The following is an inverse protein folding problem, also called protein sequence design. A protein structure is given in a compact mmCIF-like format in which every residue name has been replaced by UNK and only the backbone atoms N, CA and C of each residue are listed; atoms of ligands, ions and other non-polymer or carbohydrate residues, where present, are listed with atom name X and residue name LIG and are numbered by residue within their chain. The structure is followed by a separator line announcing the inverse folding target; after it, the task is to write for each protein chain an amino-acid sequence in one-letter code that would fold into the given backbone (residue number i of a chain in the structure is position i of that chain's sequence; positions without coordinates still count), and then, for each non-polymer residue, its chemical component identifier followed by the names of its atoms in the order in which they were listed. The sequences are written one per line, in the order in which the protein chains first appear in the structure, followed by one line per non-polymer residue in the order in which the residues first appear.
data_IF_917831538239
#
_entry.id   IF_917831538239
#
_cell.length_a   1.000
_cell.length_b   1.000
_cell.length_c   1.000
_cell.angle_alpha   90.00
_cell.angle_beta   90.00
_cell.angle_gamma   90.00
#
_symmetry.space_group_name_H-M   'P 1'
#
loop_
_entity.id
_entity.type
_entity.pdbx_description
1 polymer ?
#
# COMPACT_ATOMS: atom_id res chain seq x y z
N UNK A 1 -11.23 6.83 34.43
CA UNK A 1 -10.78 8.36 33.19
C UNK A 1 -10.14 7.43 32.07
N UNK A 2 -10.95 7.02 31.23
CA UNK A 2 -10.59 6.27 29.66
C UNK A 2 -9.77 7.00 28.68
N UNK A 3 -7.88 7.12 28.66
CA UNK A 3 -7.05 7.59 28.57
C UNK A 3 -7.73 7.72 26.79
N UNK A 4 -7.90 8.75 26.38
CA UNK A 4 -7.93 8.37 24.78
C UNK A 4 -7.05 8.12 24.00
N UNK A 5 -7.31 6.99 23.51
CA UNK A 5 -5.97 6.70 22.73
C UNK A 5 -5.96 7.54 21.56
N UNK A 6 -4.46 8.26 21.42
CA UNK A 6 -4.32 9.50 20.46
C UNK A 6 -3.77 8.47 19.21
N UNK A 7 -4.75 8.35 17.88
CA UNK A 7 -4.30 7.53 16.85
C UNK A 7 -2.52 8.58 16.34
N UNK A 8 -1.74 7.39 15.97
CA UNK A 8 -0.52 7.91 14.83
C UNK A 8 -1.12 9.19 14.11
N UNK A 9 0.07 10.16 14.02
CA UNK A 9 -0.03 11.18 12.58
C UNK A 9 0.68 10.96 11.67
N UNK A 10 -0.64 10.72 10.36
CA UNK A 10 0.26 10.34 9.01
C UNK A 10 0.57 11.73 8.34
N UNK A 11 1.31 11.46 8.05
CA UNK A 11 2.62 12.21 6.98
C UNK A 11 3.45 11.78 5.98
N UNK A 12 3.57 12.70 4.74
CA UNK A 12 4.97 12.14 4.00
C UNK A 12 5.65 11.88 4.67
N UNK A 13 6.48 10.60 4.01
CA UNK A 13 7.47 9.82 4.46
C UNK A 13 9.09 11.00 4.11
N UNK A 14 9.86 11.24 4.60
CA UNK A 14 11.18 11.92 4.67
C UNK A 14 12.62 11.26 4.63
N UNK A 15 13.65 11.25 3.96
CA UNK A 15 14.87 10.76 3.97
C UNK A 15 15.22 10.27 5.06
N UNK A 16 15.04 10.56 6.23
CA UNK A 16 14.87 9.95 7.86
C UNK A 16 14.28 8.41 8.17
N UNK A 17 12.97 8.45 7.23
CA UNK A 17 12.11 7.44 7.48
C UNK A 17 12.68 6.22 6.45
N UNK A 18 13.70 5.78 5.70
CA UNK A 18 13.55 4.88 4.84
C UNK A 18 14.48 4.04 5.63
N UNK A 19 14.91 4.11 6.18
CA UNK A 19 15.74 3.12 7.46
C UNK A 19 14.45 2.18 8.40
N UNK A 20 13.59 2.99 8.94
CA UNK A 20 12.29 3.10 9.32
C UNK A 20 11.14 2.11 8.42
N UNK A 21 11.17 2.29 7.38
CA UNK A 21 10.29 1.27 5.97
C UNK A 21 10.83 0.52 5.94
N UNK A 22 11.91 0.20 6.27
CA UNK A 22 12.42 -1.17 5.31
C UNK A 22 12.70 -1.83 6.56
N UNK A 23 12.64 -1.47 7.89
CA UNK A 23 12.46 -2.00 9.17
C UNK A 23 10.80 -2.59 8.97
N UNK A 24 9.94 -1.68 8.96
CA UNK A 24 8.65 -1.89 8.75
C UNK A 24 8.18 -3.22 8.37
N UNK A 25 8.53 -3.31 6.84
CA UNK A 25 8.36 -4.30 6.24
C UNK A 25 8.93 -5.64 6.31
N UNK A 26 9.77 -5.61 6.90
CA UNK A 26 10.66 -6.77 6.62
C UNK A 26 10.27 -7.98 7.31
N UNK A 27 9.53 -7.76 8.25
CA UNK A 27 8.65 -8.74 8.61
C UNK A 27 7.76 -9.95 7.77
N UNK A 28 7.02 -8.85 6.75
CA UNK A 28 6.17 -9.15 5.48
C UNK A 28 6.76 -10.07 4.59
N UNK A 29 8.08 -9.05 3.94
CA UNK A 29 8.76 -9.40 2.82
C UNK A 29 9.44 -11.05 3.42
N UNK A 30 9.88 -11.41 4.80
CA UNK A 30 9.97 -12.78 5.54
C UNK A 30 8.96 -13.63 4.75
N UNK A 31 7.58 -13.18 5.37
CA UNK A 31 6.14 -13.92 5.13
C UNK A 31 5.87 -14.32 3.68
N UNK A 32 6.97 -13.52 2.47
CA UNK A 32 6.34 -13.58 1.30
C UNK A 32 5.03 -12.46 0.89
N UNK A 33 4.63 -11.84 1.89
CA UNK A 33 3.22 -10.61 1.93
C UNK A 33 3.75 -9.92 0.94
N UNK A 34 4.66 -8.87 0.93
CA UNK A 34 5.10 -8.12 -0.38
C UNK A 34 6.87 -7.92 -0.29
N UNK A 35 6.94 -7.84 -1.79
CA UNK A 35 8.20 -7.37 -2.44
C UNK A 35 9.14 -6.83 -1.86
N UNK A 36 10.51 -7.77 -1.27
CA UNK A 36 11.41 -6.60 -0.96
C UNK A 36 11.81 -5.65 -1.50
N UNK A 37 11.93 -4.44 -1.26
CA UNK A 37 12.55 -3.07 -1.28
C UNK A 37 13.85 -2.71 -0.51
N UNK A 38 14.97 -2.43 -1.78
CA UNK A 38 16.17 -1.79 -1.16
C UNK A 38 15.44 -0.56 -0.41
N UNK A 39 16.64 0.02 0.43
CA UNK A 39 16.81 1.54 0.81
C UNK A 39 16.78 2.50 -0.35
N UNK A 40 17.46 2.29 -1.43
CA UNK A 40 17.72 3.01 -2.65
C UNK A 40 16.92 3.04 -3.52
N UNK A 41 15.55 1.90 -3.84
CA UNK A 41 14.70 2.05 -4.03
C UNK A 41 13.56 3.04 -3.41
N UNK A 42 13.43 2.73 -2.16
CA UNK A 42 12.35 3.79 -1.21
C UNK A 42 12.92 4.60 -1.48
N UNK A 43 14.37 5.61 -1.76
CA UNK A 43 14.93 6.81 -1.72
C UNK A 43 14.08 7.20 -3.30
N UNK A 44 14.26 6.24 -4.17
CA UNK A 44 13.49 6.82 -5.43
C UNK A 44 12.26 7.41 -5.39
N UNK A 45 11.61 6.18 -4.32
CA UNK A 45 10.12 6.37 -4.53
C UNK A 45 9.74 7.28 -3.36
N UNK A 46 10.02 7.85 -2.86
CA UNK A 46 10.10 8.57 -1.27
C UNK A 46 8.75 9.30 -1.40
N UNK A 47 8.62 9.79 -2.84
CA UNK A 47 7.42 10.95 -2.58
C UNK A 47 6.10 9.53 -2.85
N UNK A 48 6.43 8.46 -2.76
CA UNK A 48 4.85 7.94 -2.97
C UNK A 48 4.26 7.55 -1.81
N UNK A 49 5.98 7.14 -0.41
CA UNK A 49 5.24 6.80 0.72
C UNK A 49 4.38 7.93 1.91
N UNK A 50 3.91 7.25 2.03
CA UNK A 50 3.80 7.55 3.64
C UNK A 50 3.54 6.98 4.64
N UNK A 51 3.36 7.71 6.15
CA UNK A 51 3.78 6.65 7.05
C UNK A 51 3.19 7.30 8.51
N UNK A 52 2.59 6.40 9.53
CA UNK A 52 2.30 6.71 10.54
C UNK A 52 3.19 7.03 11.78
N UNK A 53 3.27 7.52 12.68
CA UNK A 53 4.20 8.26 13.82
C UNK A 53 3.27 8.17 15.06
N UNK A 54 4.21 7.43 15.83
CA UNK A 54 3.63 7.68 17.28
C UNK A 54 4.77 7.77 18.17
N UNK A 55 4.47 9.41 18.91
CA UNK A 55 5.68 10.31 19.32
C UNK A 55 6.82 10.02 18.73
N UNK A 56 7.43 10.39 17.47
CA UNK A 56 7.98 10.47 16.67
C UNK A 56 9.02 8.78 16.28
N UNK A 57 8.11 7.92 16.84
CA UNK A 57 8.51 6.23 16.13
C UNK A 57 7.51 6.09 15.02
N UNK A 58 8.30 5.45 14.21
CA UNK A 58 7.56 5.18 13.09
C UNK A 58 6.87 3.92 13.30
N UNK A 59 5.41 3.80 12.85
CA UNK A 59 4.52 2.46 13.10
C UNK A 59 4.02 1.99 12.11
N UNK A 60 3.84 2.88 11.12
CA UNK A 60 3.54 2.01 9.76
C UNK A 60 3.53 2.95 8.61
N UNK A 61 3.60 1.96 7.23
CA UNK A 61 3.97 2.90 5.99
C UNK A 61 3.08 2.43 5.15
N UNK A 62 2.90 2.90 4.10
CA UNK A 62 1.91 2.63 2.51
C UNK A 62 2.93 3.49 1.57
N UNK A 63 2.40 2.96 0.57
CA UNK A 63 2.96 3.84 -0.86
C UNK A 63 1.87 3.68 -1.45
N UNK A 64 1.60 5.09 -2.65
CA UNK A 64 0.75 4.76 -3.44
C UNK A 64 1.46 5.37 -4.59
N UNK A 65 1.31 4.46 -5.70
CA UNK A 65 2.34 3.80 -6.89
C UNK A 65 1.37 4.57 -8.02
N UNK A 66 1.97 5.88 -9.27
CA UNK A 66 1.00 5.86 -9.74
C UNK A 66 1.43 5.22 -11.66
N UNK A 67 0.56 5.10 -12.06
CA UNK A 67 1.07 4.87 -13.55
C UNK A 67 0.74 5.04 -14.85
N UNK A 68 -0.22 6.39 -14.49
CA UNK A 68 -0.09 7.23 -15.42
C UNK A 68 -1.86 7.29 -15.36
N UNK A 69 -2.50 7.89 -16.72
CA UNK A 69 -3.72 7.90 -16.64
C UNK A 69 -4.78 7.80 -15.44
N UNK A 70 -4.59 8.40 -14.49
CA UNK A 70 -5.63 8.35 -13.63
C UNK A 70 -5.40 7.00 -12.64
N UNK A 71 -4.32 5.65 -12.68
CA UNK A 71 -4.10 4.76 -12.45
C UNK A 71 -3.66 4.69 -11.20
N UNK A 72 -3.39 3.96 -10.13
CA UNK A 72 -2.47 4.35 -8.87
C UNK A 72 -3.14 2.75 -8.24
N UNK A 73 -1.49 2.53 -7.58
CA UNK A 73 -1.81 1.10 -6.91
C UNK A 73 -1.21 1.52 -5.40
N UNK A 74 -2.21 0.84 -4.50
CA UNK A 74 -1.88 0.93 -2.56
C UNK A 74 -0.91 -0.35 -2.81
N UNK A 75 0.13 0.20 -2.08
CA UNK A 75 1.29 -1.56 -1.88
C UNK A 75 2.19 -1.04 -0.48
N UNK A 76 2.94 -2.02 -0.54
CA UNK A 76 3.85 -1.80 0.80
C UNK A 76 3.51 -1.56 2.18
N UNK A 77 1.87 -1.77 2.32
CA UNK A 77 1.73 -1.59 3.54
C UNK A 77 1.67 -2.56 4.48
N UNK A 78 2.35 -1.51 5.57
CA UNK A 78 3.29 -2.49 7.17
C UNK A 78 2.84 -1.90 8.07
N UNK A 79 2.51 -2.55 9.17
CA UNK A 79 2.03 -1.65 10.27
C UNK A 79 3.23 -2.45 11.89
N UNK A 80 3.58 -2.03 12.26
CA UNK A 80 4.51 -2.64 13.46
C UNK A 80 3.96 -3.27 13.84
N UNK A 81 4.15 -4.87 14.53
CA UNK A 81 3.54 -5.45 15.23
C UNK A 81 3.24 -5.16 16.59
N UNK A 82 2.92 -4.50 17.15
CA UNK A 82 3.14 -3.54 18.44
C UNK A 82 1.90 -2.98 18.26
N UNK A 83 1.79 -2.47 17.26
CA UNK A 83 0.52 -1.31 16.82
C UNK A 83 -0.71 -1.83 16.26
N UNK A 84 -0.21 -3.05 16.02
CA UNK A 84 -1.56 -3.58 14.88
C UNK A 84 -2.82 -4.19 16.27
N UNK A 85 -4.42 -4.10 14.77
CA UNK A 85 -5.56 -3.60 15.85
C UNK A 85 -5.86 -2.50 15.86
N UNK A 86 -5.29 -1.89 15.66
CA UNK A 86 -5.45 0.01 16.01
C UNK A 86 -5.92 0.65 15.33
N UNK A 87 -6.33 -0.06 14.27
CA UNK A 87 -6.67 1.00 13.29
C UNK A 87 -5.88 1.71 12.26
N UNK A 88 -4.28 1.95 12.35
CA UNK A 88 -3.12 2.11 11.56
C UNK A 88 -3.42 2.14 9.84
N UNK A 89 -3.60 0.71 10.06
CA UNK A 89 -3.41 0.39 7.96
C UNK A 89 -4.41 1.01 7.73
N UNK A 90 -6.23 0.93 8.42
CA UNK A 90 -6.97 1.76 7.80
C UNK A 90 -7.10 3.27 7.55
N UNK A 91 -6.37 3.64 8.33
CA UNK A 91 -6.13 5.07 7.75
C UNK A 91 -5.24 5.07 7.02
N UNK A 92 -4.06 4.64 7.50
CA UNK A 92 -2.93 4.33 5.69
C UNK A 92 -3.66 4.43 4.00
N UNK A 93 -4.48 3.12 4.69
CA UNK A 93 -5.40 3.08 3.18
C UNK A 93 -5.58 4.22 3.04
N UNK A 94 -7.00 4.93 3.96
CA UNK A 94 -7.57 5.82 3.55
C UNK A 94 -6.80 6.80 2.97
N UNK A 95 -5.67 7.64 3.75
CA UNK A 95 -4.91 8.33 3.29
C UNK A 95 -4.29 8.20 1.67
N UNK A 96 -4.13 7.36 1.49
CA UNK A 96 -3.52 6.68 0.10
C UNK A 96 -4.46 7.18 -1.03
N UNK A 97 -5.73 6.27 -0.38
CA UNK A 97 -7.28 7.07 -0.98
C UNK A 97 -7.41 8.82 -1.28
N UNK A 98 -7.42 9.23 -0.17
CA UNK A 98 -7.29 11.07 -0.32
C UNK A 98 -6.44 11.45 -1.48
N UNK A 99 -5.11 10.82 -1.30
CA UNK A 99 -3.93 11.52 -2.26
C UNK A 99 -4.17 11.34 -3.52
N UNK A 100 -4.68 9.90 -3.98
CA UNK A 100 -5.11 9.52 -5.17
C UNK A 100 -5.87 10.50 -5.76
N UNK A 101 -7.37 10.80 -4.93
CA UNK A 101 -8.36 12.02 -5.05
C UNK A 101 -7.68 13.28 -5.27
N UNK A 102 -6.80 13.59 -4.45
CA UNK A 102 -6.06 15.09 -4.94
C UNK A 102 -5.58 14.71 -5.83
N UNK A 103 -4.75 13.78 -6.52
CA UNK A 103 -4.29 13.62 -7.74
C UNK A 103 -5.07 13.55 -9.06
N UNK A 104 -5.79 13.94 -8.64
CA UNK A 104 -7.58 13.48 -9.97
C UNK A 104 -7.26 12.06 -10.37
N UNK A 105 -7.10 11.43 -9.30
CA UNK A 105 -6.84 9.71 -10.01
C UNK A 105 -8.50 9.12 -10.03
N UNK A 106 -8.56 8.41 -11.55
CA UNK A 106 -9.79 7.53 -11.38
C UNK A 106 -10.29 6.14 -10.72
N UNK A 107 -8.81 5.50 -10.48
CA UNK A 107 -8.99 4.43 -9.56
C UNK A 107 -7.65 3.73 -9.26
N UNK A 108 -7.99 3.51 -8.07
CA UNK A 108 -7.29 2.82 -7.31
C UNK A 108 -7.10 1.13 -7.31
N UNK A 109 -6.52 0.31 -7.44
CA UNK A 109 -6.53 -1.05 -6.90
C UNK A 109 -5.21 -1.40 -6.03
N UNK A 110 -5.09 -2.38 -5.81
CA UNK A 110 -4.45 -2.95 -4.68
C UNK A 110 -4.37 -4.69 -5.01
N UNK A 111 -3.15 -5.63 -4.67
CA UNK A 111 -3.26 -6.96 -4.88
C UNK A 111 -2.80 -7.35 -3.48
N UNK A 112 -3.25 -8.17 -2.88
CA UNK A 112 -2.98 -7.89 -1.83
C UNK A 112 -3.83 -9.61 -1.00
N UNK A 113 -2.83 -10.21 0.21
CA UNK A 113 -3.45 -11.70 0.91
C UNK A 113 -4.48 -11.25 1.59
N UNK A 114 -4.50 -9.82 1.67
CA UNK A 114 -5.19 -9.79 2.91
C UNK A 114 -6.70 -8.45 2.79
N UNK A 115 -7.49 -9.13 2.04
CA UNK A 115 -8.89 -8.33 1.21
C UNK A 115 -9.56 -7.77 2.00
N UNK A 116 -10.02 -8.14 3.56
CA UNK A 116 -10.97 -7.63 4.34
C UNK A 116 -10.38 -6.25 4.77
N UNK A 117 -9.63 -5.60 4.93
CA UNK A 117 -9.25 -4.46 4.98
C UNK A 117 -9.65 -3.40 4.22
N UNK A 118 -9.51 -3.87 2.94
CA UNK A 118 -9.53 -3.12 2.09
C UNK A 118 -10.95 -3.15 1.65
N UNK A 119 -11.95 -4.36 1.52
CA UNK A 119 -13.18 -4.26 1.52
C UNK A 119 -14.31 -3.77 2.28
N UNK A 120 -13.67 -3.22 3.34
CA UNK A 120 -14.28 -2.17 4.25
C UNK A 120 -14.15 -0.64 3.75
N UNK A 121 -13.08 -0.60 3.19
CA UNK A 121 -12.99 0.78 2.60
C UNK A 121 -13.71 1.28 0.79
N UNK A 122 -14.60 0.58 1.09
CA UNK A 122 -15.21 0.49 -0.36
C UNK A 122 -14.23 -0.10 -1.69
N UNK A 123 -13.61 -0.93 -1.60
CA UNK A 123 -12.85 -1.61 -2.25
C UNK A 123 -13.59 -3.05 -2.79
N UNK A 124 -14.26 -3.11 -4.54
CA UNK A 124 -14.30 -4.04 -4.71
C UNK A 124 -13.29 -5.53 -5.31
N UNK A 125 -13.68 -6.75 -4.97
CA UNK A 125 -12.86 -8.15 -5.13
C UNK A 125 -13.26 -7.92 -7.22
N UNK A 126 -11.97 -8.05 -7.81
CA UNK A 126 -12.14 -8.91 -8.95
C UNK A 126 -11.39 -9.46 -9.34
N UNK A 127 -11.53 -10.66 -10.42
CA UNK A 127 -10.88 -11.32 -11.00
C UNK A 127 -9.13 -10.82 -11.22
N UNK A 128 -8.24 -11.45 -10.79
CA UNK A 128 -6.66 -11.29 -10.95
C UNK A 128 -6.49 -11.08 -12.73
N UNK A 129 -7.32 -11.85 -12.81
CA UNK A 129 -7.03 -12.51 -14.43
C UNK A 129 -7.92 -11.16 -15.36
N UNK A 130 -8.52 -9.68 -14.95
CA UNK A 130 -9.43 -9.35 -15.47
C UNK A 130 -7.95 -8.22 -15.81
N UNK A 131 -6.94 -7.94 -14.50
CA UNK A 131 -5.58 -6.81 -15.04
C UNK A 131 -4.53 -7.69 -16.19
N UNK A 132 -4.95 -8.92 -16.26
CA UNK A 132 -4.19 -9.45 -17.45
C UNK A 132 -4.97 -9.24 -19.11
N UNK A 133 -6.00 -8.71 -19.00
CA UNK A 133 -6.80 -8.32 -20.31
C UNK A 133 -7.26 -7.40 -20.63
N UNK A 134 -6.94 -6.24 -19.92
CA UNK A 134 -7.09 -4.69 -19.85
C UNK A 134 -5.24 -4.35 -19.92
N UNK A 135 -5.65 -4.03 -21.49
CA UNK A 135 -3.96 -3.17 -21.94
C UNK A 135 -3.37 -2.50 -20.98
N UNK A 136 -4.37 -1.16 -20.37
CA UNK A 136 -4.47 -0.34 -19.65
C UNK A 136 -3.30 -0.75 -18.63
N UNK A 137 -3.39 -2.62 -17.85
CA UNK A 137 -2.99 -2.97 -16.62
C UNK A 137 -1.93 -3.50 -17.00
N UNK A 138 -2.02 -4.17 -17.90
CA UNK A 138 -1.05 -5.43 -18.65
C UNK A 138 0.51 -5.43 -18.69
N UNK A 139 0.86 -4.03 -19.33
CA UNK A 139 2.36 -3.97 -19.57
C UNK A 139 3.03 -3.45 -17.66
N UNK A 140 2.30 -2.61 -17.28
CA UNK A 140 2.75 -2.33 -16.06
C UNK A 140 2.54 -2.81 -15.12
N UNK A 141 1.88 -3.85 -14.59
CA UNK A 141 1.40 -4.10 -13.63
C UNK A 141 2.62 -6.13 -13.84
N UNK A 142 2.32 -6.24 -15.00
CA UNK A 142 2.94 -7.54 -15.42
C UNK A 142 4.74 -7.46 -15.34
N UNK A 143 5.24 -6.33 -15.53
CA UNK A 143 6.24 -6.36 -14.95
C UNK A 143 7.03 -6.47 -13.68
N UNK A 144 6.26 -6.17 -13.13
CA UNK A 144 6.09 -6.17 -11.09
C UNK A 144 6.32 -7.57 -10.97
N UNK A 145 5.62 -8.15 -11.86
CA UNK A 145 4.51 -9.78 -11.05
C UNK A 145 5.82 -10.68 -11.53
N UNK A 146 6.18 -10.41 -12.92
CA UNK A 146 7.11 -11.57 -13.47
C UNK A 146 8.43 -11.10 -11.73
N UNK A 147 8.94 -10.22 -11.36
CA UNK A 147 9.60 -10.09 -10.32
C UNK A 147 9.46 -10.81 -9.49
N UNK A 148 8.10 -11.31 -8.70
CA UNK A 148 7.85 -11.54 -7.52
C UNK A 148 7.92 -13.53 -7.66
N UNK A 149 8.40 -13.70 -6.79
CA UNK A 149 8.87 -15.18 -6.22
C UNK A 149 7.44 -15.89 -6.49
N UNK A 150 6.20 -15.36 -6.28
CA UNK A 150 5.20 -15.89 -6.49
C UNK A 150 4.46 -16.16 -7.90
N UNK A 151 4.91 -15.58 -8.86
CA UNK A 151 4.37 -15.50 -9.89
C UNK A 151 3.68 -16.38 -10.57
N UNK A 152 4.48 -17.69 -10.63
CA UNK A 152 3.42 -19.36 -10.69
C UNK A 152 2.59 -19.53 -10.17
N UNK A 153 2.63 -19.16 -8.78
CA UNK A 153 1.52 -19.56 -7.73
C UNK A 153 0.87 -18.67 -7.23
N UNK A 154 0.32 -17.53 -7.75
CA UNK A 154 0.23 -16.25 -7.01
C UNK A 154 -1.55 -16.73 -6.43
N UNK A 155 -1.59 -15.84 -5.16
CA UNK A 155 -2.85 -16.58 -4.54
C UNK A 155 -3.18 -14.89 -4.11
N UNK A 156 -2.91 -13.62 -4.06
CA UNK A 156 -3.11 -12.65 -4.25
C UNK A 156 -4.50 -12.37 -4.77
N UNK A 157 -5.37 -11.13 -3.73
CA UNK A 157 -6.52 -10.70 -4.42
C UNK A 157 -6.74 -9.66 -5.10
N UNK A 158 -7.20 -9.25 -5.77
CA UNK A 158 -7.44 -7.96 -6.88
C UNK A 158 -8.57 -7.12 -6.39
N UNK A 159 -8.63 -5.63 -5.78
CA UNK A 159 -9.59 -5.39 -5.20
C UNK A 159 -9.31 -3.51 -6.06
N UNK A 160 -10.91 -3.21 -6.44
CA UNK A 160 -10.73 -1.81 -6.99
C UNK A 160 -11.20 -0.91 -6.42
N UNK A 161 -11.32 0.22 -6.32
CA UNK A 161 -12.36 1.32 -5.86
C UNK A 161 -11.97 2.13 -7.02
N UNK A 162 -13.38 2.85 -7.54
CA UNK A 162 -13.41 3.90 -8.32
C UNK A 162 -13.79 5.21 -8.07
N UNK A 163 -12.94 5.98 -7.69
CA UNK A 163 -12.26 7.36 -7.47
C UNK A 163 -13.74 8.36 -8.03
N UNK A 164 -14.23 8.36 -9.30
CA UNK A 164 -15.38 9.09 -10.06
C UNK A 164 -16.25 8.08 -10.28
N UNK A 165 -17.09 9.58 -10.52
CA UNK A 165 -18.74 8.75 -11.17
C UNK A 165 -18.28 8.48 -12.25
#
# INVERSE_FOLDING_TARGET
MLESVKMPLITAATEDDIDGIEALMAPNVKKQLVLARSKEDIRSHLGNFLVARDGGRLVGCVALRGFGEGLYEIRSLAVDAAFMGRGIGTRLVEACVEKAIKLDGDLVFTLTLRPNLFSRLGFTEVPIKTFHRDDKFREKIWADCRQCPKFDACNEIALVRELKA
#
